data_IF_546638354446
#
_entry.id   IF_546638354446
#
_cell.length_a   1.000
_cell.length_b   1.000
_cell.length_c   1.000
_cell.angle_alpha   90.00
_cell.angle_beta   90.00
_cell.angle_gamma   90.00
#
_symmetry.space_group_name_H-M   'P 1'
#
loop_
_entity.id
_entity.type
_entity.pdbx_description
1 polymer ?
#
# COMPACT_ATOMS: atom_id res chain seq x y z
N UNK A 1 35.12 -19.16 -34.32
CA UNK A 1 34.79 -19.18 -32.94
C UNK A 1 35.10 -17.42 -32.69
N UNK A 2 36.19 -17.13 -32.34
CA UNK A 2 36.08 -15.38 -31.79
C UNK A 2 35.30 -14.87 -33.02
N UNK A 3 35.21 -14.69 -33.90
CA UNK A 3 34.51 -13.18 -34.92
C UNK A 3 32.93 -13.10 -34.42
N UNK A 4 32.25 -14.12 -34.19
CA UNK A 4 30.95 -14.16 -34.11
C UNK A 4 30.46 -13.27 -32.67
N UNK A 5 31.27 -14.03 -31.61
CA UNK A 5 31.64 -13.45 -30.30
C UNK A 5 31.48 -11.94 -30.17
N UNK A 6 32.79 -11.62 -30.90
CA UNK A 6 33.11 -10.11 -30.76
C UNK A 6 32.39 -9.26 -31.24
N UNK A 7 30.81 -9.91 -32.44
CA UNK A 7 29.99 -9.38 -32.86
C UNK A 7 28.84 -9.38 -31.50
N UNK A 8 28.36 -10.19 -31.03
CA UNK A 8 27.78 -10.17 -30.22
C UNK A 8 27.94 -9.57 -28.89
N UNK A 9 29.60 -9.46 -28.34
CA UNK A 9 29.96 -8.37 -27.32
C UNK A 9 29.76 -6.89 -27.89
N UNK A 10 29.97 -6.43 -29.03
CA UNK A 10 29.80 -5.37 -29.51
C UNK A 10 28.31 -4.73 -29.32
N UNK A 11 27.46 -5.61 -30.06
CA UNK A 11 26.15 -5.01 -29.91
C UNK A 11 25.51 -5.21 -28.70
N UNK A 12 25.92 -6.09 -27.23
CA UNK A 12 25.11 -5.92 -26.37
C UNK A 12 26.08 -4.64 -25.48
N UNK A 13 27.50 -4.18 -25.82
CA UNK A 13 27.82 -3.39 -25.15
C UNK A 13 27.14 -1.88 -25.84
N UNK A 14 26.97 -1.49 -27.27
CA UNK A 14 25.98 -0.67 -27.35
C UNK A 14 24.80 -0.64 -27.12
N UNK A 15 24.44 -1.48 -26.38
CA UNK A 15 23.04 -1.86 -25.81
C UNK A 15 23.02 -0.92 -24.25
N UNK A 16 23.93 -1.54 -23.69
CA UNK A 16 24.26 -1.26 -22.40
C UNK A 16 24.69 -0.03 -22.15
N UNK A 17 25.44 1.00 -23.37
CA UNK A 17 25.61 2.21 -23.16
C UNK A 17 24.56 3.32 -23.45
N UNK A 18 23.57 2.61 -24.63
CA UNK A 18 22.51 3.26 -25.25
C UNK A 18 21.35 3.53 -23.79
N UNK A 19 21.22 2.42 -23.27
CA UNK A 19 20.64 1.83 -22.28
C UNK A 19 19.96 3.15 -21.17
N UNK A 20 20.80 4.33 -21.05
CA UNK A 20 20.82 5.54 -20.21
C UNK A 20 20.39 6.49 -21.52
N UNK A 21 20.54 6.62 -22.18
CA UNK A 21 20.18 7.56 -23.11
C UNK A 21 18.13 7.27 -23.96
N UNK A 22 18.05 6.13 -23.79
CA UNK A 22 16.67 5.32 -24.15
C UNK A 22 15.75 6.76 -23.33
N UNK A 23 14.66 6.74 -24.40
CA UNK A 23 13.21 7.68 -23.90
C UNK A 23 12.64 6.82 -22.54
N UNK A 24 11.91 7.35 -21.93
CA UNK A 24 11.43 6.65 -20.64
C UNK A 24 10.30 5.96 -21.95
N UNK A 25 9.62 6.46 -22.42
CA UNK A 25 8.34 5.66 -23.33
C UNK A 25 8.89 4.18 -23.87
N UNK A 26 9.84 4.15 -24.10
CA UNK A 26 10.52 2.25 -24.74
C UNK A 26 11.04 1.90 -23.30
N UNK A 27 11.52 2.53 -22.25
CA UNK A 27 11.55 1.37 -21.49
C UNK A 27 10.84 1.51 -20.41
N UNK A 28 8.98 2.01 -20.64
CA UNK A 28 7.47 1.74 -19.83
C UNK A 28 6.85 0.78 -20.89
N UNK A 29 7.49 0.54 -22.45
CA UNK A 29 7.26 -0.56 -23.33
C UNK A 29 7.78 -2.23 -22.35
N UNK A 30 8.43 -1.93 -21.42
CA UNK A 30 9.43 -3.04 -20.91
C UNK A 30 8.32 -3.59 -19.87
N UNK A 31 7.49 -2.44 -19.59
CA UNK A 31 6.39 -3.37 -18.26
C UNK A 31 5.19 -4.17 -19.08
N UNK A 32 4.97 -4.20 -20.44
CA UNK A 32 4.11 -4.97 -20.67
C UNK A 32 4.45 -6.22 -20.66
N UNK A 33 3.28 -7.24 -20.31
CA UNK A 33 3.40 -8.51 -20.20
C UNK A 33 3.86 -9.35 -21.25
N UNK A 34 3.73 -8.99 -22.93
CA UNK A 34 4.72 -9.37 -24.06
C UNK A 34 5.76 -9.47 -24.16
N UNK A 35 6.00 -8.09 -23.88
CA UNK A 35 7.60 -7.19 -24.07
C UNK A 35 8.30 -8.59 -23.39
N UNK A 36 8.06 -8.44 -21.69
CA UNK A 36 8.31 -9.48 -20.76
C UNK A 36 8.92 -10.61 -21.33
N UNK A 37 7.84 -11.07 -21.80
CA UNK A 37 7.60 -13.04 -22.45
C UNK A 37 8.96 -12.92 -23.57
N UNK A 38 8.49 -12.04 -24.37
CA UNK A 38 9.68 -12.25 -25.63
C UNK A 38 11.06 -11.76 -25.32
N UNK A 39 10.94 -11.05 -24.03
CA UNK A 39 12.92 -11.40 -23.54
C UNK A 39 13.24 -12.13 -22.98
N UNK A 40 12.47 -12.75 -22.48
CA UNK A 40 12.88 -14.51 -22.06
C UNK A 40 13.36 -15.37 -22.59
N UNK A 41 11.83 -15.71 -23.58
CA UNK A 41 12.58 -16.27 -24.89
C UNK A 41 13.27 -15.95 -25.88
N UNK A 42 14.22 -14.05 -25.99
CA UNK A 42 15.19 -13.85 -26.28
C UNK A 42 16.30 -14.22 -25.71
N UNK A 43 16.20 -14.66 -24.37
CA UNK A 43 17.41 -14.59 -23.57
C UNK A 43 17.66 -16.42 -23.81
N UNK A 44 16.61 -17.41 -23.63
CA UNK A 44 16.68 -19.18 -24.04
C UNK A 44 17.38 -19.25 -25.01
N UNK A 45 16.78 -18.27 -25.92
CA UNK A 45 17.44 -18.56 -27.64
C UNK A 45 19.01 -17.93 -27.60
N UNK A 46 19.53 -17.13 -26.71
CA UNK A 46 21.15 -16.57 -27.16
C UNK A 46 21.60 -17.53 -26.02
N UNK A 47 20.94 -18.23 -24.84
CA UNK A 47 21.82 -18.70 -24.52
C UNK A 47 21.78 -20.70 -25.24
N UNK A 48 21.06 -20.89 -25.99
CA UNK A 48 20.71 -21.90 -26.55
C UNK A 48 22.40 -21.93 -27.81
N UNK A 49 22.51 -20.72 -28.58
CA UNK A 49 23.66 -20.24 -29.41
C UNK A 49 24.66 -20.47 -28.80
N UNK A 50 25.07 -19.99 -27.44
CA UNK A 50 26.16 -20.54 -26.54
C UNK A 50 25.67 -19.75 -25.41
N UNK A 51 26.55 -19.77 -24.48
CA UNK A 51 26.73 -19.40 -22.77
C UNK A 51 27.79 -18.10 -23.01
N UNK A 52 28.14 -17.61 -24.04
CA UNK A 52 29.18 -16.28 -23.87
C UNK A 52 27.94 -15.51 -23.98
N UNK A 53 27.36 -15.81 -25.33
CA UNK A 53 26.46 -14.54 -26.01
C UNK A 53 25.05 -14.74 -25.09
N UNK A 54 24.50 -15.78 -23.76
CA UNK A 54 23.75 -15.69 -22.88
C UNK A 54 23.82 -14.78 -21.82
N UNK A 55 25.50 -14.72 -21.62
CA UNK A 55 26.06 -14.16 -20.31
C UNK A 55 25.98 -12.48 -20.72
N UNK A 56 25.81 -11.84 -21.97
CA UNK A 56 25.85 -10.18 -22.34
C UNK A 56 24.68 -10.12 -23.10
N UNK A 57 23.96 -10.94 -23.15
CA UNK A 57 22.45 -11.03 -23.48
C UNK A 57 21.82 -10.55 -22.40
N UNK A 58 21.78 -10.88 -20.86
CA UNK A 58 21.41 -11.40 -19.77
C UNK A 58 22.43 -10.09 -18.89
N UNK A 59 23.07 -9.57 -18.92
CA UNK A 59 23.84 -8.35 -18.85
C UNK A 59 23.22 -7.30 -19.46
N UNK A 60 22.98 -7.02 -20.89
CA UNK A 60 21.96 -5.84 -21.32
C UNK A 60 21.02 -5.26 -20.68
N UNK A 61 20.24 -7.05 -20.81
CA UNK A 61 18.45 -6.73 -20.16
C UNK A 61 18.79 -6.53 -18.85
N UNK A 62 19.16 -6.75 -17.51
CA UNK A 62 19.49 -6.54 -16.44
C UNK A 62 19.99 -5.01 -16.35
N UNK A 63 20.54 -4.55 -16.99
CA UNK A 63 21.25 -2.70 -17.44
C UNK A 63 20.21 -2.11 -17.86
N UNK A 64 19.09 -2.35 -19.01
CA UNK A 64 17.86 -2.07 -19.28
C UNK A 64 16.92 -1.80 -18.31
N UNK A 65 16.75 -3.03 -17.27
CA UNK A 65 16.09 -3.16 -16.08
C UNK A 65 16.00 -2.23 -14.82
N UNK A 66 17.66 -2.08 -14.63
CA UNK A 66 18.01 -1.13 -13.61
C UNK A 66 18.11 0.46 -13.89
N UNK A 67 17.83 1.04 -15.23
CA UNK A 67 17.88 1.65 -15.78
C UNK A 67 16.66 2.32 -15.54
N UNK A 68 15.65 1.24 -16.30
CA UNK A 68 13.84 1.40 -15.55
C UNK A 68 13.84 1.82 -14.55
N UNK A 69 14.40 0.62 -13.42
CA UNK A 69 13.46 1.24 -11.94
C UNK A 69 14.74 2.28 -11.31
N UNK A 70 15.66 2.52 -11.87
CA UNK A 70 15.78 3.75 -11.41
C UNK A 70 15.59 5.13 -11.54
N UNK A 71 14.44 5.26 -12.92
CA UNK A 71 13.99 6.44 -13.60
C UNK A 71 12.50 6.50 -12.83
N UNK A 72 11.76 5.06 -12.84
CA UNK A 72 10.63 4.73 -11.74
C UNK A 72 10.68 4.88 -10.52
N UNK A 73 12.03 4.75 -9.42
CA UNK A 73 12.03 5.19 -8.36
C UNK A 73 12.13 6.53 -8.35
N UNK A 74 13.08 7.70 -8.84
CA UNK A 74 13.41 8.73 -9.27
C UNK A 74 11.35 9.70 -9.17
N UNK A 75 10.51 9.14 -9.99
CA UNK A 75 9.31 9.54 -10.16
C UNK A 75 8.02 9.44 -9.04
N UNK A 76 8.69 8.30 -8.49
CA UNK A 76 7.82 7.44 -7.11
C UNK A 76 8.48 8.43 -5.66
N UNK A 77 9.60 9.13 -5.99
CA UNK A 77 10.48 10.11 -4.92
C UNK A 77 9.43 11.59 -5.11
N UNK A 78 9.15 12.41 -6.39
CA UNK A 78 8.53 13.42 -6.92
C UNK A 78 7.06 12.97 -6.40
N UNK A 79 6.49 12.01 -6.88
CA UNK A 79 5.71 12.03 -6.12
C UNK A 79 4.53 11.90 -4.70
N UNK A 80 6.19 11.14 -4.24
CA UNK A 80 6.04 10.95 -2.48
C UNK A 80 6.21 12.56 -2.31
N UNK A 81 7.29 13.56 -2.54
CA UNK A 81 7.36 14.64 -2.07
C UNK A 81 6.11 15.92 -2.11
N UNK A 82 5.33 15.56 -3.37
CA UNK A 82 4.71 15.97 -4.03
C UNK A 82 3.17 16.21 -2.63
N UNK A 83 3.24 14.73 -2.27
CA UNK A 83 2.14 14.35 -1.72
C UNK A 83 2.45 14.46 -0.05
N UNK A 84 3.58 15.07 0.31
CA UNK A 84 3.93 15.14 1.52
C UNK A 84 3.23 16.25 2.50
N UNK A 85 2.26 16.39 3.09
CA UNK A 85 1.93 17.41 3.80
C UNK A 85 2.46 18.26 4.45
N UNK A 86 2.42 20.00 4.06
CA UNK A 86 3.50 20.68 4.84
C UNK A 86 3.57 20.43 6.18
N UNK A 87 4.90 19.82 6.36
CA UNK A 87 5.12 20.00 8.22
C UNK A 87 4.97 21.16 9.17
N UNK A 88 3.99 21.29 9.09
CA UNK A 88 3.93 22.68 10.47
C UNK A 88 5.23 22.48 11.31
N UNK A 89 5.77 23.62 12.00
CA UNK A 89 6.43 23.30 13.05
C UNK A 89 5.89 23.08 14.45
N UNK A 90 6.75 21.75 14.65
CA UNK A 90 5.31 21.71 16.07
C UNK A 90 5.36 22.33 16.95
N UNK A 91 4.48 23.34 17.62
CA UNK A 91 4.91 24.37 19.38
C UNK A 91 5.27 23.89 19.87
N UNK A 92 6.35 25.03 20.66
CA UNK A 92 6.68 24.86 21.24
C UNK A 92 6.08 24.74 23.25
N UNK A 93 6.39 24.01 23.84
CA UNK A 93 5.51 24.08 25.04
C UNK A 93 4.98 25.13 25.59
N UNK A 94 5.59 26.61 25.59
CA UNK A 94 5.54 27.64 25.54
C UNK A 94 4.21 28.44 24.89
N UNK A 95 4.39 28.06 23.56
CA UNK A 95 3.13 28.56 22.78
C UNK A 95 1.84 27.43 22.42
N UNK A 96 2.09 26.35 23.34
CA UNK A 96 0.88 25.42 23.31
C UNK A 96 0.21 25.78 24.19
N UNK A 97 0.88 26.49 25.63
CA UNK A 97 -0.28 27.14 26.02
C UNK A 97 -0.87 28.57 26.22
N UNK A 98 -0.34 29.37 24.92
CA UNK A 98 -1.63 30.56 24.30
C UNK A 98 -3.08 29.88 24.08
N UNK A 99 -3.76 30.77 24.12
CA UNK A 99 -5.25 30.34 23.36
C UNK A 99 -4.58 30.16 21.89
N UNK A 100 -4.79 28.67 21.19
CA UNK A 100 -4.68 29.04 20.09
C UNK A 100 -5.33 29.36 19.45
N UNK A 101 -4.91 30.37 18.06
CA UNK A 101 -5.92 31.66 17.26
C UNK A 101 -6.19 29.87 16.13
N UNK A 102 -7.39 29.86 15.40
CA UNK A 102 -7.85 28.74 14.86
C UNK A 102 -6.70 28.57 13.36
N UNK A 103 -5.51 27.50 13.60
CA UNK A 103 -4.94 27.39 12.54
C UNK A 103 -6.12 27.32 10.98
N UNK A 104 -5.88 28.12 10.20
CA UNK A 104 -6.02 27.59 8.68
C UNK A 104 -6.06 26.36 8.65
N UNK A 105 -7.12 25.34 8.87
CA UNK A 105 -7.35 24.24 7.96
C UNK A 105 -7.31 23.99 6.48
N UNK A 106 -6.38 23.55 5.69
CA UNK A 106 -6.73 23.65 4.40
C UNK A 106 -8.41 22.52 3.74
N UNK A 107 -9.20 24.34 2.96
CA UNK A 107 -10.42 23.36 2.68
C UNK A 107 -10.28 21.64 2.12
N UNK A 108 -10.99 21.21 3.09
CA UNK A 108 -11.23 19.83 2.78
C UNK A 108 -11.80 19.40 0.76
N UNK A 109 -11.46 18.81 0.40
CA UNK A 109 -11.76 18.27 -1.15
C UNK A 109 -12.90 18.29 -1.66
N UNK A 110 -13.76 19.40 -2.26
CA UNK A 110 -15.25 18.63 -2.79
C UNK A 110 -15.34 17.48 -3.17
N UNK A 111 -15.86 16.22 -2.41
CA UNK A 111 -15.82 15.20 -3.53
C UNK A 111 -16.28 15.11 -4.89
N UNK A 112 -15.38 14.27 -5.98
CA UNK A 112 -16.08 15.07 -7.45
C UNK A 112 -17.42 13.89 -7.36
N UNK A 113 -17.98 14.34 -8.70
CA UNK A 113 -19.20 14.11 -8.64
C UNK A 113 -19.97 12.53 -9.25
N UNK A 114 -18.74 11.85 -9.20
CA UNK A 114 -18.83 10.36 -9.35
C UNK A 114 -18.28 10.38 -8.11
N UNK A 115 -17.63 10.10 -6.95
CA UNK A 115 -17.94 9.92 -5.57
C UNK A 115 -18.99 10.40 -5.11
N UNK A 116 -19.75 10.99 -5.05
CA UNK A 116 -20.64 11.27 -4.27
C UNK A 116 -22.35 10.56 -4.76
N UNK A 117 -22.13 9.66 -5.72
CA UNK A 117 -22.91 9.10 -6.12
C UNK A 117 -23.75 8.08 -4.92
N UNK A 118 -23.00 7.87 -4.26
CA UNK A 118 -23.64 6.79 -3.19
C UNK A 118 -24.32 7.78 -1.73
N UNK A 119 -23.86 9.49 -1.71
CA UNK A 119 -24.50 10.55 -0.38
C UNK A 119 -26.07 10.10 -0.83
N UNK A 120 -26.60 9.84 0.50
CA UNK A 120 -28.01 9.80 0.64
C UNK A 120 -28.24 11.02 -0.17
N UNK A 121 -28.98 11.54 -1.43
CA UNK A 121 -29.42 12.65 -1.50
C UNK A 121 -31.09 12.80 -1.82
N UNK A 122 -31.89 13.82 -1.65
CA UNK A 122 -33.37 14.16 -0.97
C UNK A 122 -34.23 13.16 -2.19
N UNK A 123 -33.40 12.34 -3.26
CA UNK A 123 -34.22 11.87 -3.78
C UNK A 123 -34.52 9.95 -3.65
N UNK A 124 -33.56 9.82 -2.48
CA UNK A 124 -33.63 8.19 -2.14
C UNK A 124 -33.90 7.80 -0.91
N UNK A 125 -34.46 8.69 -0.16
CA UNK A 125 -35.15 8.46 0.92
C UNK A 125 -36.73 8.64 0.85
N UNK A 126 -37.36 7.42 2.00
CA UNK A 126 -38.95 8.22 1.89
C UNK A 126 -39.00 8.14 3.30
N UNK A 127 -39.04 9.56 4.04
CA UNK A 127 -39.34 10.11 5.04
C UNK A 127 -40.21 9.23 6.00
N UNK A 128 -40.87 8.16 5.12
CA UNK A 128 -41.56 7.31 5.68
C UNK A 128 -41.41 6.28 6.93
N UNK A 129 -41.23 6.02 7.75
CA UNK A 129 -41.01 5.09 8.99
C UNK A 129 -42.78 4.47 9.15
N UNK A 130 -42.48 3.17 8.64
CA UNK A 130 -43.21 1.88 9.30
C UNK A 130 -43.56 2.42 10.58
N UNK A 131 -44.73 2.20 10.95
CA UNK A 131 -45.55 2.39 12.38
C UNK A 131 -45.41 1.37 12.78
N UNK A 132 -44.15 1.35 14.38
CA UNK A 132 -43.71 0.41 15.11
C UNK A 132 -44.40 0.48 16.25
N UNK A 133 -44.38 -1.06 16.77
CA UNK A 133 -45.23 -0.71 17.97
C UNK A 133 -44.82 -0.47 19.06
N UNK A 134 -45.25 -0.05 19.73
CA UNK A 134 -44.38 1.20 21.69
C UNK A 134 -43.57 -0.07 22.41
N UNK A 135 -43.58 -1.55 22.12
CA UNK A 135 -42.53 -2.71 22.33
C UNK A 135 -41.34 -2.90 21.71
N UNK A 136 -41.09 -1.96 20.55
CA UNK A 136 -39.88 -2.18 19.80
C UNK A 136 -38.58 -1.47 20.59
N UNK A 137 -38.84 -0.39 21.28
CA UNK A 137 -37.84 0.48 22.73
C UNK A 137 -37.48 -0.04 23.98
N UNK A 138 -38.34 -1.48 24.22
CA UNK A 138 -38.80 -1.81 25.51
C UNK A 138 -37.62 -3.69 25.26
N UNK A 139 -36.37 -3.09 25.71
CA UNK A 139 -35.24 -3.27 25.62
C UNK A 139 -35.76 -4.55 26.58
N UNK A 140 -36.33 -5.85 26.58
CA UNK A 140 -36.53 -6.59 27.88
C UNK A 140 -35.13 -6.77 28.48
N UNK A 141 -34.80 -6.81 29.89
CA UNK A 141 -33.45 -6.61 30.16
C UNK A 141 -33.66 -8.54 30.61
N UNK A 142 -33.02 -9.30 29.96
CA UNK A 142 -32.61 -10.44 30.15
C UNK A 142 -31.59 -10.96 31.59
N UNK A 143 -32.44 -11.30 32.46
CA UNK A 143 -32.08 -12.01 33.67
C UNK A 143 -30.71 -12.81 33.57
N UNK A 144 -29.84 -12.12 33.34
CA UNK A 144 -28.36 -13.30 34.22
C UNK A 144 -28.44 -13.53 35.55
N UNK A 145 -28.53 -14.61 35.86
CA UNK A 145 -29.03 -15.10 36.79
C UNK A 145 -27.24 -15.78 36.97
N UNK A 146 -26.69 -15.08 38.00
CA UNK A 146 -25.62 -15.34 38.39
C UNK A 146 -25.60 -16.90 39.29
N UNK A 147 -25.57 -17.69 38.86
CA UNK A 147 -25.74 -18.88 39.93
C UNK A 147 -25.44 -19.02 40.96
N UNK A 148 -24.38 -18.27 41.80
CA UNK A 148 -24.01 -17.78 43.37
C UNK A 148 -24.28 -16.01 44.18
N UNK A 149 -24.67 -15.72 43.18
CA UNK A 149 -25.64 -14.52 43.37
C UNK A 149 -23.75 -13.49 43.58
N UNK A 150 -22.98 -13.55 43.69
CA UNK A 150 -21.25 -12.90 43.77
C UNK A 150 -21.08 -12.02 42.18
N UNK A 151 -20.54 -10.74 42.50
CA UNK A 151 -20.37 -9.89 41.34
C UNK A 151 -18.84 -10.36 40.72
N UNK A 152 -18.48 -10.96 41.28
CA UNK A 152 -16.96 -11.94 41.19
C UNK A 152 -16.71 -12.71 39.93
N UNK A 153 -17.76 -13.31 39.17
CA UNK A 153 -18.25 -14.44 38.47
C UNK A 153 -17.52 -14.00 37.24
N UNK A 154 -17.09 -12.80 36.79
CA UNK A 154 -16.16 -12.43 35.74
C UNK A 154 -14.38 -13.12 35.94
N UNK A 155 -14.08 -13.51 37.07
CA UNK A 155 -12.50 -14.33 37.24
C UNK A 155 -13.02 -15.80 36.38
N UNK A 156 -13.96 -16.52 37.31
CA UNK A 156 -14.13 -17.68 36.92
C UNK A 156 -14.54 -18.10 35.13
N UNK A 157 -14.68 -16.68 34.55
CA UNK A 157 -14.98 -16.85 33.09
C UNK A 157 -13.84 -16.83 32.37
N UNK A 158 -12.49 -15.71 32.88
CA UNK A 158 -11.25 -15.68 32.50
C UNK A 158 -10.38 -17.14 32.48
N UNK A 159 -10.42 -17.64 33.22
CA UNK A 159 -9.85 -19.07 33.73
C UNK A 159 -10.06 -19.88 33.23
N UNK A 160 -12.00 -20.42 32.60
CA UNK A 160 -12.33 -21.09 32.11
C UNK A 160 -11.68 -21.23 30.52
N UNK A 161 -11.63 -19.70 29.66
CA UNK A 161 -11.07 -19.56 28.77
C UNK A 161 -9.76 -19.57 28.45
N UNK A 162 -9.32 -20.16 29.18
CA UNK A 162 -7.42 -19.88 29.65
C UNK A 162 -6.70 -18.51 29.29
N UNK A 163 -7.06 -17.59 29.64
CA UNK A 163 -6.54 -16.27 29.46
C UNK A 163 -6.22 -15.89 30.58
N UNK A 164 -6.20 -16.10 31.76
CA UNK A 164 -6.46 -15.90 33.18
C UNK A 164 -4.43 -15.64 33.60
N UNK A 165 -4.11 -16.42 33.46
CA UNK A 165 -2.37 -16.58 33.85
C UNK A 165 -1.33 -16.52 32.87
N UNK A 166 -0.28 -15.68 32.43
CA UNK A 166 1.00 -15.81 32.04
C UNK A 166 2.34 -16.39 33.40
N UNK A 167 2.73 -17.00 33.20
CA UNK A 167 3.90 -17.26 34.55
C UNK A 167 4.74 -16.35 35.11
N UNK A 168 4.54 -16.00 35.83
CA UNK A 168 5.47 -14.82 36.23
C UNK A 168 4.94 -13.48 36.68
N UNK A 169 3.84 -13.34 36.42
CA UNK A 169 3.02 -11.91 36.57
C UNK A 169 2.69 -11.86 37.94
N UNK A 170 2.76 -11.32 39.13
CA UNK A 170 2.05 -10.87 40.32
C UNK A 170 1.30 -9.89 39.89
N UNK A 171 -0.32 -9.46 39.50
CA UNK A 171 -0.83 -8.28 40.12
C UNK A 171 -0.90 -7.94 41.30
N UNK A 172 -0.04 -6.90 41.80
CA UNK A 172 0.03 -6.69 43.43
C UNK A 172 -1.53 -5.82 43.44
N UNK A 173 -1.62 -6.49 44.80
CA UNK A 173 -3.20 -5.89 44.84
C UNK A 173 -3.51 -4.38 45.51
#
# INVERSE_FOLDING_TARGET
>A
MYSSEIFYFILFAVVIVSASFLPSSLLLLLDHLLVRVSMVVALLYFIHIGPTAGLFCFMAFAALYMERNRRKAGLAAKKLDEMEVPRHPQATVQQASLPQTTVPVASFDSADHFEVEYSPSNSSSTDEFEPVDSSINQKAVLSTVYRDGSPSASHQLYEELGLGHLDGVETVA
#
